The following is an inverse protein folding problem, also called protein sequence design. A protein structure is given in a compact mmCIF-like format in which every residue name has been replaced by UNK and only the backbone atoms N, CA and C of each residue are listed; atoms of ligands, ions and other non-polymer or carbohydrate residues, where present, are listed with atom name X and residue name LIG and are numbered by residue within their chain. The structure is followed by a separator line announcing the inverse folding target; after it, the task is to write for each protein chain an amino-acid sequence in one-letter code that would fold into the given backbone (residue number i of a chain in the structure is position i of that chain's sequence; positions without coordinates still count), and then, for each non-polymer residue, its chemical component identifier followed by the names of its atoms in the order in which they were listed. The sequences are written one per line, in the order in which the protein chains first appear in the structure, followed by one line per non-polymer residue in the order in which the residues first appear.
data_IF_939409352303
#
_entry.id   IF_939409352303
#
_cell.length_a   1.000
_cell.length_b   1.000
_cell.length_c   1.000
_cell.angle_alpha   90.00
_cell.angle_beta   90.00
_cell.angle_gamma   90.00
#
_symmetry.space_group_name_H-M   'P 1'
#
loop_
_entity.id
_entity.type
_entity.pdbx_description
1 polymer ?
#
# COMPACT_ATOMS: atom_id res chain seq x y z
N UNK A 1 2.23 -25.95 18.45
CA UNK A 1 1.26 -25.33 19.21
C UNK A 1 1.71 -23.64 19.40
N UNK A 2 2.05 -22.93 18.12
CA UNK A 2 2.56 -21.21 18.38
C UNK A 2 1.90 -20.19 18.39
N UNK A 3 1.38 -19.94 19.66
CA UNK A 3 0.62 -18.91 19.51
C UNK A 3 1.23 -17.55 19.31
N UNK A 4 0.97 -16.75 17.49
CA UNK A 4 1.83 -15.44 17.27
C UNK A 4 0.35 -14.72 17.18
N UNK A 5 0.10 -14.18 18.66
CA UNK A 5 -1.04 -13.62 18.66
C UNK A 5 -0.23 -12.30 18.44
N UNK A 6 -1.18 -11.90 17.36
CA UNK A 6 -0.54 -10.00 16.52
C UNK A 6 -0.95 -9.09 18.08
N UNK A 7 -0.37 -8.35 18.42
CA UNK A 7 -0.87 -7.02 19.40
C UNK A 7 -1.84 -6.44 19.04
N UNK A 8 -3.19 -6.73 20.30
CA UNK A 8 -4.32 -5.98 19.65
C UNK A 8 -3.94 -4.49 20.22
N UNK A 9 -3.74 -3.45 19.48
CA UNK A 9 -2.66 -1.92 19.47
C UNK A 9 -4.50 -1.38 19.84
N UNK A 10 -4.95 -2.04 20.51
CA UNK A 10 -6.58 -0.99 21.76
C UNK A 10 -5.81 -0.04 21.73
N UNK A 11 -5.34 1.27 21.46
CA UNK A 11 -4.82 2.39 22.08
C UNK A 11 -6.24 2.97 22.37
N UNK A 12 -6.90 2.72 24.28
CA UNK A 12 -7.44 3.15 24.71
C UNK A 12 -6.97 4.63 24.96
N UNK A 13 -6.88 5.39 24.61
CA UNK A 13 -6.60 7.40 24.80
C UNK A 13 -8.15 7.94 25.83
N UNK A 14 -7.61 7.43 27.23
CA UNK A 14 -8.67 8.06 28.45
C UNK A 14 -8.65 9.52 28.43
N UNK A 15 -9.99 9.57 28.03
CA UNK A 15 -10.71 10.97 28.04
C UNK A 15 -10.55 11.86 29.13
N UNK A 16 -9.47 12.84 28.41
CA UNK A 16 -8.54 14.07 29.51
C UNK A 16 -9.69 14.74 29.16
N UNK A 17 -10.58 15.01 30.17
CA UNK A 17 -11.19 16.12 30.56
C UNK A 17 -10.70 16.98 31.01
N UNK A 18 -9.81 17.92 30.87
CA UNK A 18 -9.16 18.50 31.79
C UNK A 18 -8.33 19.89 30.67
N UNK A 19 -8.92 21.18 30.47
CA UNK A 19 -7.88 21.88 29.62
C UNK A 19 -7.24 22.59 30.92
N UNK A 20 -5.79 22.33 30.94
CA UNK A 20 -4.61 22.90 31.67
C UNK A 20 -3.03 21.90 30.96
N UNK A 21 -2.34 21.97 31.12
CA UNK A 21 -0.96 21.45 31.17
C UNK A 21 -0.74 20.56 29.60
N UNK A 22 -0.64 20.85 29.00
CA UNK A 22 0.27 20.38 27.83
C UNK A 22 1.04 21.31 26.98
N UNK A 23 2.13 22.26 27.97
CA UNK A 23 3.29 23.14 27.65
C UNK A 23 4.01 22.64 28.33
N UNK A 24 4.63 21.69 28.08
CA UNK A 24 6.27 20.93 28.68
C UNK A 24 6.25 19.43 27.99
N UNK A 25 6.48 20.36 26.75
CA UNK A 25 7.76 19.39 25.86
C UNK A 25 8.34 20.64 24.80
N UNK A 26 8.90 21.33 25.11
CA UNK A 26 9.75 21.86 24.86
C UNK A 26 11.00 22.16 25.19
N UNK A 27 11.30 20.37 25.39
CA UNK A 27 12.53 20.18 25.67
C UNK A 27 13.10 19.02 24.86
N UNK A 28 13.25 19.15 23.17
CA UNK A 28 14.13 18.79 21.92
C UNK A 28 14.36 19.47 21.11
N UNK A 29 13.71 20.95 21.18
CA UNK A 29 14.06 21.62 19.66
C UNK A 29 15.94 22.05 20.10
N UNK A 30 16.76 20.99 20.81
CA UNK A 30 17.95 21.49 21.20
C UNK A 30 19.15 20.93 20.62
N UNK A 31 18.79 19.86 19.21
CA UNK A 31 19.47 18.57 18.86
C UNK A 31 19.49 18.62 17.60
N UNK A 32 19.07 19.31 16.90
CA UNK A 32 18.73 19.29 15.43
C UNK A 32 20.46 20.40 14.18
N UNK A 33 20.59 21.15 14.71
CA UNK A 33 21.77 22.18 14.30
C UNK A 33 22.97 21.36 14.35
N UNK A 34 23.53 19.84 15.16
CA UNK A 34 24.56 19.27 14.96
C UNK A 34 24.43 17.83 14.02
N UNK A 35 23.23 17.29 13.25
CA UNK A 35 23.25 16.53 12.52
C UNK A 35 23.20 16.30 11.17
N UNK A 36 23.66 17.41 10.67
CA UNK A 36 23.20 17.90 9.11
C UNK A 36 24.66 18.09 8.82
N UNK A 37 25.91 17.86 9.36
CA UNK A 37 27.31 17.22 8.96
C UNK A 37 28.04 16.11 9.00
N UNK A 38 26.49 15.30 9.44
CA UNK A 38 27.48 13.72 9.03
C UNK A 38 26.76 12.87 7.79
N UNK A 39 24.92 13.54 7.59
CA UNK A 39 24.28 13.47 6.15
C UNK A 39 25.62 13.56 5.13
N UNK A 40 25.82 14.24 4.91
CA UNK A 40 26.67 14.75 3.81
C UNK A 40 28.04 14.27 3.23
N UNK A 41 28.68 13.36 4.60
CA UNK A 41 30.19 12.57 4.70
C UNK A 41 29.50 10.98 3.99
N UNK A 42 28.17 10.95 4.62
CA UNK A 42 27.74 9.22 4.30
C UNK A 42 27.18 9.67 2.20
N UNK A 43 26.97 10.27 2.14
CA UNK A 43 26.84 10.46 0.38
C UNK A 43 27.79 10.74 -0.24
N UNK A 44 29.18 11.44 0.07
CA UNK A 44 30.76 11.80 -0.47
C UNK A 44 31.01 10.36 -0.71
N UNK A 45 30.69 9.58 0.87
CA UNK A 45 31.53 7.75 1.02
C UNK A 45 30.42 7.36 -0.16
N UNK A 46 29.50 7.00 -0.59
CA UNK A 46 28.48 6.63 -1.53
C UNK A 46 29.21 6.66 -2.90
N UNK A 47 29.52 7.83 -3.47
CA UNK A 47 29.59 8.40 -4.74
C UNK A 47 31.54 7.91 -4.49
N UNK A 48 32.48 8.00 -3.60
CA UNK A 48 34.10 7.51 -3.74
C UNK A 48 33.97 6.17 -4.47
N UNK A 49 32.57 4.96 -3.95
CA UNK A 49 32.65 4.01 -4.67
C UNK A 49 32.89 3.50 -5.70
N UNK A 50 32.33 4.87 -6.52
CA UNK A 50 32.09 4.73 -8.19
C UNK A 50 33.27 4.78 -9.31
N UNK A 51 34.52 4.00 -7.92
CA UNK A 51 35.92 3.33 -8.89
C UNK A 51 34.78 2.94 -10.11
N UNK A 52 35.49 3.25 -11.01
CA UNK A 52 35.40 2.89 -12.77
C UNK A 52 36.22 1.76 -13.09
N UNK A 53 35.05 -0.13 -11.93
CA UNK A 53 35.50 -0.91 -12.85
C UNK A 53 35.56 -0.45 -14.08
N UNK A 54 36.23 -0.87 -15.09
CA UNK A 54 36.21 -0.92 -16.70
C UNK A 54 35.71 -2.67 -16.74
N UNK A 55 34.45 -2.45 -16.36
CA UNK A 55 33.41 -3.42 -16.83
C UNK A 55 33.63 -3.94 -18.65
N UNK A 56 34.24 -5.24 -18.93
CA UNK A 56 34.08 -4.97 -20.64
C UNK A 56 32.43 -4.94 -20.73
N UNK A 57 32.26 -4.56 -21.87
CA UNK A 57 31.43 -4.32 -22.72
C UNK A 57 30.05 -5.23 -22.67
N UNK A 58 30.75 -6.36 -22.75
CA UNK A 58 29.54 -8.41 -22.29
C UNK A 58 29.38 -8.43 -20.88
N UNK A 59 30.28 -7.91 -19.97
CA UNK A 59 29.42 -8.05 -18.52
C UNK A 59 28.94 -6.71 -18.21
N UNK A 60 28.79 -5.89 -19.02
CA UNK A 60 27.68 -4.45 -18.71
C UNK A 60 26.38 -5.15 -19.16
N UNK A 61 26.58 -5.46 -20.46
CA UNK A 61 24.99 -6.24 -21.49
C UNK A 61 24.21 -7.03 -20.56
N UNK A 62 25.55 -7.80 -19.46
CA UNK A 62 24.64 -9.27 -18.79
C UNK A 62 23.86 -8.41 -17.33
N UNK A 63 24.98 -7.36 -17.02
CA UNK A 63 24.22 -6.90 -15.46
C UNK A 63 23.13 -6.00 -16.11
N UNK A 64 23.07 -5.79 -17.23
CA UNK A 64 21.87 -4.53 -17.90
C UNK A 64 21.26 -5.65 -18.22
N UNK A 65 20.73 -6.89 -18.46
CA UNK A 65 19.73 -7.62 -18.76
C UNK A 65 19.26 -8.39 -17.28
N UNK A 66 20.27 -8.93 -16.48
CA UNK A 66 20.22 -9.41 -15.21
C UNK A 66 19.04 -8.42 -14.32
N UNK A 67 19.41 -6.59 -14.28
CA UNK A 67 18.89 -5.97 -13.87
C UNK A 67 17.58 -6.01 -14.44
N UNK A 68 17.42 -5.52 -15.35
CA UNK A 68 15.90 -5.94 -16.02
C UNK A 68 15.17 -6.98 -15.79
N UNK A 69 15.63 -8.16 -15.33
CA UNK A 69 15.05 -9.84 -15.17
C UNK A 69 14.42 -9.61 -13.71
N UNK A 70 15.10 -9.30 -12.63
CA UNK A 70 15.50 -8.54 -11.16
C UNK A 70 13.90 -7.64 -11.20
N UNK A 71 14.07 -6.50 -12.02
CA UNK A 71 13.56 -5.27 -11.79
C UNK A 71 11.98 -5.51 -12.61
N UNK A 72 11.67 -6.48 -12.99
CA UNK A 72 10.38 -6.99 -13.74
C UNK A 72 9.66 -8.52 -12.67
N UNK A 73 11.00 -9.09 -12.07
CA UNK A 73 10.44 -10.46 -10.88
C UNK A 73 9.70 -9.96 -10.13
N UNK A 74 10.42 -8.56 -9.56
CA UNK A 74 9.96 -7.45 -8.12
C UNK A 74 8.43 -6.66 -8.77
N UNK A 75 8.91 -6.16 -10.04
CA UNK A 75 7.56 -5.97 -10.16
C UNK A 75 6.16 -6.93 -10.53
N UNK A 76 6.27 -7.95 -10.58
CA UNK A 76 5.59 -8.68 -10.10
C UNK A 76 4.87 -9.21 -9.08
N UNK A 77 5.68 -9.94 -8.29
CA UNK A 77 5.76 -9.84 -6.81
C UNK A 77 5.58 -8.76 -5.87
N UNK A 78 5.59 -7.42 -6.37
CA UNK A 78 4.92 -6.35 -5.40
C UNK A 78 3.62 -6.09 -6.14
N UNK A 79 3.70 -6.38 -7.43
CA UNK A 79 1.77 -6.53 -8.09
C UNK A 79 0.97 -7.42 -7.27
N UNK A 80 1.31 -8.34 -7.10
CA UNK A 80 0.59 -9.69 -6.59
C UNK A 80 0.19 -9.14 -4.95
N UNK A 81 1.24 -8.78 -4.25
CA UNK A 81 1.00 -8.25 -3.12
C UNK A 81 -0.17 -7.36 -3.13
N UNK A 82 0.54 -6.19 -4.48
CA UNK A 82 -0.85 -4.88 -3.92
C UNK A 82 -2.46 -5.62 -4.03
N UNK A 83 -2.21 -6.69 -5.18
CA UNK A 83 -3.73 -6.88 -5.24
C UNK A 83 -4.46 -7.41 -4.09
N UNK A 84 -3.49 -8.05 -3.26
CA UNK A 84 -4.29 -8.87 -1.88
C UNK A 84 -4.84 -8.02 -0.84
N UNK A 85 -3.93 -7.03 -1.02
CA UNK A 85 -4.02 -5.50 0.23
C UNK A 85 -5.45 -4.78 -0.57
N UNK A 86 -5.80 -4.46 -1.82
CA UNK A 86 -6.58 -4.41 -2.15
C UNK A 86 -8.09 -4.95 -1.70
N UNK A 87 -7.73 -6.77 -1.81
CA UNK A 87 -8.90 -7.31 -2.09
C UNK A 87 -9.25 -7.61 -0.05
N UNK A 88 -8.45 -7.64 0.37
CA UNK A 88 -8.55 -7.18 1.76
C UNK A 88 -9.07 -5.74 1.92
N UNK A 89 -8.67 -4.99 1.87
CA UNK A 89 -9.85 -3.29 1.65
C UNK A 89 -10.95 -3.26 0.85
N UNK A 90 -11.01 -4.40 0.05
CA UNK A 90 -12.46 -4.65 -0.44
C UNK A 90 -13.46 -4.85 0.70
N UNK A 91 -13.27 -6.25 1.11
CA UNK A 91 -13.70 -7.20 2.25
C UNK A 91 -13.95 -6.14 3.24
N UNK A 92 -13.26 -5.40 3.78
CA UNK A 92 -13.74 -4.28 4.70
C UNK A 92 -14.69 -3.50 4.49
N UNK A 93 -14.50 -2.94 3.25
CA UNK A 93 -15.53 -2.27 2.91
C UNK A 93 -16.66 -3.17 3.01
N UNK A 94 -17.18 -3.89 2.28
CA UNK A 94 -18.31 -4.97 2.52
C UNK A 94 -19.25 -5.26 3.74
N UNK A 95 -17.82 -5.17 4.75
CA UNK A 95 -18.22 -6.03 6.23
C UNK A 95 -18.59 -4.46 6.81
N UNK A 96 -17.61 -3.07 6.38
CA UNK A 96 -18.59 -2.11 6.98
C UNK A 96 -19.90 -1.79 6.27
N UNK A 97 -20.64 -1.66 5.29
CA UNK A 97 -21.28 -2.07 4.75
C UNK A 97 -22.56 -2.33 5.19
N UNK A 98 -22.23 -4.13 5.52
CA UNK A 98 -23.32 -4.96 5.80
C UNK A 98 -23.73 -4.34 7.17
N UNK A 99 -22.80 -3.76 8.24
CA UNK A 99 -23.21 -3.43 9.47
C UNK A 99 -23.85 -2.12 9.97
N UNK A 100 -23.58 -0.79 8.55
CA UNK A 100 -24.08 0.07 8.41
C UNK A 100 -25.70 0.10 8.08
N UNK A 101 -26.17 -1.34 7.07
CA UNK A 101 -27.06 -1.87 6.96
C UNK A 101 -28.20 -1.93 7.93
N UNK A 102 -27.41 -2.87 8.92
CA UNK A 102 -28.10 -3.72 10.02
C UNK A 102 -28.32 -2.39 11.14
N UNK A 103 -27.32 -1.19 11.12
CA UNK A 103 -27.44 -0.07 11.84
C UNK A 103 -28.71 0.63 11.34
N UNK A 104 -28.62 1.09 10.52
CA UNK A 104 -30.07 1.10 9.57
C UNK A 104 -31.70 0.97 10.21
N UNK A 105 -31.51 -0.64 10.43
CA UNK A 105 -32.97 -1.33 10.39
C UNK A 105 -33.24 -0.32 12.09
N UNK A 106 -32.65 0.46 12.77
CA UNK A 106 -32.84 0.78 13.90
C UNK A 106 -33.13 2.01 13.91
N UNK A 107 -34.58 1.96 13.06
CA UNK A 107 -35.30 3.53 12.92
C UNK A 107 -34.90 4.75 13.10
N UNK A 108 -33.96 5.39 12.41
CA UNK A 108 -33.34 6.72 12.82
C UNK A 108 -32.60 6.86 11.65
N UNK A 109 -33.15 7.40 10.39
CA UNK A 109 -32.24 7.70 9.28
C UNK A 109 -31.26 9.29 9.04
N UNK A 110 -31.59 9.61 10.60
CA UNK A 110 -31.04 11.24 10.45
C UNK A 110 -29.52 10.60 11.24
N UNK A 111 -29.41 9.25 11.88
CA UNK A 111 -28.16 8.96 12.77
C UNK A 111 -27.34 9.57 11.89
N UNK A 112 -25.99 10.17 12.76
CA UNK A 112 -24.72 10.61 12.27
C UNK A 112 -23.34 9.57 13.00
N UNK A 113 -22.80 8.81 11.94
CA UNK A 113 -22.02 7.90 12.34
C UNK A 113 -20.24 8.63 12.04
N UNK A 114 -19.84 8.12 12.60
CA UNK A 114 -18.13 8.14 12.92
C UNK A 114 -17.41 7.57 11.95
N UNK A 115 -17.05 8.00 10.42
CA UNK A 115 -15.73 7.43 9.63
C UNK A 115 -14.39 8.09 10.33
N UNK A 116 -13.52 6.99 10.43
CA UNK A 116 -12.03 7.33 10.50
C UNK A 116 -11.62 7.26 9.19
N UNK A 117 -10.75 7.93 8.50
CA UNK A 117 -10.07 8.15 7.30
C UNK A 117 -8.43 8.31 7.91
N UNK A 118 -7.47 7.29 7.07
CA UNK A 118 -6.58 7.03 7.67
C UNK A 118 -6.40 6.35 9.49
N UNK A 119 -5.53 6.75 9.83
CA UNK A 119 -5.12 6.94 10.89
C UNK A 119 -5.13 8.02 12.05
N UNK A 120 -5.51 9.49 11.73
CA UNK A 120 -5.82 10.31 12.69
C UNK A 120 -7.10 11.06 12.53
N UNK A 121 -7.75 11.01 11.06
CA UNK A 121 -8.91 11.99 11.04
C UNK A 121 -10.12 11.31 11.48
N UNK A 122 -10.84 12.11 12.53
CA UNK A 122 -12.31 10.89 12.32
C UNK A 122 -13.32 12.14 12.08
N UNK A 123 -14.22 11.83 10.66
CA UNK A 123 -15.40 12.81 10.52
C UNK A 123 -16.95 11.97 10.78
N UNK A 124 -17.98 12.82 11.17
CA UNK A 124 -19.40 12.84 12.01
C UNK A 124 -19.99 12.85 10.54
N UNK A 125 -20.22 11.35 10.23
CA UNK A 125 -20.83 11.86 8.47
C UNK A 125 -22.37 11.29 8.66
N UNK A 126 -23.38 11.84 7.76
CA UNK A 126 -24.88 11.17 8.12
C UNK A 126 -24.61 9.43 7.63
N UNK A 127 -25.42 8.42 7.74
CA UNK A 127 -24.80 6.99 7.43
C UNK A 127 -25.22 7.29 6.08
N UNK A 128 -26.07 7.65 5.32
CA UNK A 128 -26.54 7.45 3.41
C UNK A 128 -25.34 8.16 3.50
N UNK A 129 -24.60 9.20 3.76
CA UNK A 129 -23.21 9.52 3.33
C UNK A 129 -21.73 8.47 3.45
N UNK A 130 -22.29 7.78 4.62
CA UNK A 130 -21.16 6.76 4.69
C UNK A 130 -21.18 5.58 4.15
N UNK A 131 -22.43 5.60 3.45
CA UNK A 131 -22.40 4.44 2.78
C UNK A 131 -22.20 4.53 1.07
N UNK A 132 -22.74 5.47 0.65
CA UNK A 132 -22.32 6.08 -0.57
C UNK A 132 -20.49 6.07 -0.85
N UNK A 133 -19.79 7.05 0.69
CA UNK A 133 -18.40 6.71 0.61
C UNK A 133 -17.88 5.43 0.30
N UNK A 134 -18.17 4.55 1.01
CA UNK A 134 -17.87 2.76 1.19
C UNK A 134 -17.85 2.15 -0.42
N UNK A 135 -19.12 2.56 -1.02
CA UNK A 135 -19.92 2.32 -2.34
C UNK A 135 -18.66 3.07 -3.49
N UNK A 136 -18.41 4.07 -3.23
CA UNK A 136 -17.19 4.32 -4.14
C UNK A 136 -16.41 4.23 -3.89
N UNK A 137 -15.93 3.48 -2.84
CA UNK A 137 -14.34 3.51 -2.66
C UNK A 137 -14.26 1.62 -3.04
N UNK A 138 -15.38 1.01 -2.87
CA UNK A 138 -15.54 -0.38 -3.50
C UNK A 138 -15.41 -0.51 -4.76
N UNK A 139 -15.91 0.61 -5.82
CA UNK A 139 -15.77 1.19 -7.52
C UNK A 139 -14.28 1.46 -7.66
N UNK A 140 -13.60 2.66 -7.29
CA UNK A 140 -12.09 2.84 -7.31
C UNK A 140 -11.25 1.65 -7.01
N UNK A 141 -11.67 0.92 -5.54
CA UNK A 141 -10.70 -0.42 -5.49
C UNK A 141 -10.98 -1.38 -6.62
N UNK A 142 -12.17 -1.70 -7.24
CA UNK A 142 -12.02 -2.70 -8.02
C UNK A 142 -11.72 -2.28 -9.59
N UNK A 143 -11.86 -0.98 -9.79
CA UNK A 143 -11.09 -0.54 -10.81
C UNK A 143 -9.48 -0.59 -10.74
N UNK A 144 -8.94 -0.33 -9.67
CA UNK A 144 -7.55 -0.56 -9.86
C UNK A 144 -7.21 -2.39 -9.54
N UNK A 145 -8.06 -2.65 -9.17
CA UNK A 145 -7.69 -4.17 -8.75
C UNK A 145 -7.43 -5.13 -10.29
N UNK A 146 -8.65 -4.31 -11.40
CA UNK A 146 -8.68 -4.82 -12.33
C UNK A 146 -7.78 -4.36 -13.20
N UNK A 147 -6.65 -2.97 -13.22
CA UNK A 147 -5.82 -2.47 -14.26
C UNK A 147 -4.26 -3.16 -13.46
N UNK A 148 -4.59 -2.80 -11.73
CA UNK A 148 -2.88 -4.36 -11.31
C UNK A 148 -3.43 -5.65 -12.13
N UNK A 149 -4.16 -6.42 -12.05
CA UNK A 149 -4.07 -7.89 -13.02
C UNK A 149 -3.93 -7.55 -14.70
N UNK A 150 -4.11 -6.60 -15.14
CA UNK A 150 -3.52 -6.45 -16.34
C UNK A 150 -2.38 -6.34 -16.31
N UNK A 151 -1.85 -5.08 -15.89
CA UNK A 151 -0.66 -5.07 -15.33
C UNK A 151 0.64 -5.90 -14.92
N UNK A 152 0.07 -6.72 -14.38
CA UNK A 152 0.97 -8.31 -14.29
C UNK A 152 0.52 -9.21 -15.01
N UNK A 153 -0.51 -9.23 -16.20
CA UNK A 153 -0.49 -10.10 -17.05
C UNK A 153 0.55 -9.26 -18.28
N UNK A 154 0.64 -8.50 -18.34
CA UNK A 154 1.44 -8.14 -19.50
C UNK A 154 3.06 -8.08 -19.29
N UNK A 155 3.29 -7.93 -17.85
CA UNK A 155 4.34 -7.74 -16.75
C UNK A 155 5.03 -9.87 -16.95
N UNK A 156 4.41 -10.46 -16.24
CA UNK A 156 4.56 -11.72 -16.55
C UNK A 156 4.68 -12.22 -18.09
N UNK A 157 4.14 -11.66 -19.25
CA UNK A 157 4.40 -11.74 -20.55
C UNK A 157 5.48 -11.63 -21.04
N UNK A 158 5.79 -10.70 -20.71
CA UNK A 158 7.33 -9.60 -20.92
C UNK A 158 8.32 -10.99 -20.09
N UNK A 159 8.16 -11.62 -19.30
CA UNK A 159 9.09 -12.20 -18.49
C UNK A 159 9.32 -13.11 -19.07
N UNK A 160 8.16 -13.91 -19.46
CA UNK A 160 7.67 -15.59 -20.04
C UNK A 160 8.64 -15.14 -21.85
N UNK A 161 8.74 -13.93 -22.22
CA UNK A 161 9.16 -13.95 -23.83
C UNK A 161 10.82 -13.57 -22.93
N UNK A 162 11.26 -13.05 -21.97
CA UNK A 162 12.89 -12.78 -21.93
C UNK A 162 13.43 -14.27 -21.23
N UNK A 163 12.74 -15.02 -20.78
CA UNK A 163 12.97 -16.47 -20.60
C UNK A 163 12.68 -17.72 -21.96
N UNK A 164 12.84 -17.21 -23.23
CA UNK A 164 12.12 -17.99 -24.32
C UNK A 164 11.33 -19.18 -23.79
N UNK A 165 10.52 -18.50 -22.81
CA UNK A 165 9.31 -19.71 -22.92
C UNK A 165 7.90 -19.81 -23.71
N UNK A 166 7.21 -20.46 -23.29
CA UNK A 166 5.97 -20.56 -24.64
C UNK A 166 5.14 -19.18 -24.05
N UNK A 167 4.75 -18.21 -24.52
CA UNK A 167 3.85 -16.68 -24.40
C UNK A 167 2.27 -17.19 -23.72
N UNK A 168 1.73 -16.10 -23.30
CA UNK A 168 0.86 -16.63 -21.98
C UNK A 168 -0.61 -17.13 -23.25
N UNK A 169 -0.12 -16.24 -24.26
CA UNK A 169 -1.04 -16.81 -25.06
C UNK A 169 -1.13 -17.84 -25.42
N UNK A 170 0.16 -18.87 -25.94
CA UNK A 170 0.14 -20.09 -26.41
C UNK A 170 -0.47 -21.06 -25.25
N UNK A 171 -0.19 -20.84 -23.79
CA UNK A 171 -0.74 -21.14 -22.74
C UNK A 171 -1.94 -21.44 -22.09
N UNK A 172 -2.81 -20.28 -23.10
CA UNK A 172 -4.38 -20.36 -23.10
C UNK A 172 -4.64 -19.15 -22.27
N UNK A 173 -4.46 -18.40 -21.71
CA UNK A 173 -4.09 -17.46 -20.15
C UNK A 173 -4.69 -16.22 -20.88
N UNK A 174 -4.83 -15.91 -22.04
CA UNK A 174 -5.08 -15.13 -23.02
C UNK A 174 -7.26 -14.66 -22.92
N UNK A 175 -7.46 -14.62 -21.49
CA UNK A 175 -8.67 -14.45 -21.50
C UNK A 175 -8.84 -13.33 -21.20
N UNK A 176 -10.36 -12.95 -21.36
CA UNK A 176 -10.94 -11.80 -21.15
C UNK A 176 -11.96 -11.39 -19.47
N UNK A 177 -12.57 -10.51 -19.23
CA UNK A 177 -13.48 -10.72 -18.07
C UNK A 177 -14.90 -10.66 -19.37
N UNK A 178 -15.70 -11.40 -18.47
CA UNK A 178 -17.10 -11.43 -18.85
C UNK A 178 -17.50 -10.72 -17.90
N UNK A 179 -18.26 -9.33 -18.68
CA UNK A 179 -19.11 -8.14 -17.98
C UNK A 179 -20.22 -9.08 -17.53
#
# INVERSE_FOLDING_TARGET
MDWTAEPQNVFVTRKCSGAAKCYKCCVSFICLERGTVELNKMEESAEAMSGNLSLDDKTKQMLDNMTEWENLGQSIITGKRTMVELDERRQKCREALRQLHKANSSANKKRKNWVCFGSTTFLKVTIDQTKQMIEDDMKVIGATLNEARESIKNQVDKLKKMENCKSLVDLGFSLDRID
#
